data_IF_962541090891
#
_entry.id   IF_962541090891
#
_cell.length_a   1.000
_cell.length_b   1.000
_cell.length_c   1.000
_cell.angle_alpha   90.00
_cell.angle_beta   90.00
_cell.angle_gamma   90.00
#
_symmetry.space_group_name_H-M   'P 1'
#
loop_
_entity.id
_entity.type
_entity.pdbx_description
1 polymer ?
#
# COMPACT_ATOMS: atom_id res chain seq x y z
N UNK A 1 -25.41 -56.94 2.56
CA UNK A 1 -25.45 -56.05 2.55
C UNK A 1 -25.68 -55.01 3.28
N UNK A 2 -24.55 -54.91 4.42
CA UNK A 2 -25.15 -54.11 5.94
C UNK A 2 -23.61 -52.94 6.30
N UNK A 3 -23.57 -51.70 5.25
CA UNK A 3 -22.27 -51.03 5.80
C UNK A 3 -22.42 -50.32 7.06
N UNK A 4 -21.75 -51.08 8.14
CA UNK A 4 -21.29 -49.86 9.53
C UNK A 4 -20.22 -48.86 9.35
N UNK A 5 -20.73 -47.92 9.94
CA UNK A 5 -19.71 -47.07 10.20
C UNK A 5 -18.76 -45.99 9.09
N UNK A 6 -18.37 -44.97 9.37
CA UNK A 6 -18.28 -44.57 11.06
C UNK A 6 -18.62 -43.05 10.55
N UNK A 7 -18.74 -41.67 11.28
CA UNK A 7 -18.58 -40.23 11.32
C UNK A 7 -17.91 -39.90 11.75
N UNK A 8 -16.92 -39.44 10.85
CA UNK A 8 -15.65 -38.96 11.29
C UNK A 8 -15.79 -37.19 11.64
N UNK A 9 -15.44 -36.55 12.96
CA UNK A 9 -15.61 -35.84 13.40
C UNK A 9 -13.99 -34.87 12.90
N UNK A 10 -15.07 -34.31 11.34
CA UNK A 10 -13.54 -33.10 11.21
C UNK A 10 -13.74 -31.84 12.00
N UNK A 11 -13.52 -31.20 13.04
CA UNK A 11 -13.47 -30.27 13.95
C UNK A 11 -11.90 -29.75 12.94
N UNK A 12 -12.14 -29.03 12.12
CA UNK A 12 -11.33 -28.05 11.23
C UNK A 12 -11.31 -26.85 12.17
N UNK A 13 -9.71 -26.85 12.10
CA UNK A 13 -9.06 -25.36 12.96
C UNK A 13 -9.61 -23.86 12.34
N UNK A 14 -10.18 -23.17 13.07
CA UNK A 14 -10.47 -21.59 12.81
C UNK A 14 -9.91 -20.56 13.90
N UNK A 15 -8.37 -20.36 13.93
CA UNK A 15 -8.05 -18.98 14.46
C UNK A 15 -6.16 -18.88 13.98
N UNK A 16 -6.17 -18.37 12.48
CA UNK A 16 -4.96 -17.63 12.11
C UNK A 16 -5.25 -16.71 11.65
N UNK A 17 -6.28 -15.44 11.41
CA UNK A 17 -6.62 -14.60 10.89
C UNK A 17 -6.53 -12.86 11.62
N UNK A 18 -5.40 -13.00 12.75
CA UNK A 18 -6.03 -12.33 13.82
C UNK A 18 -4.51 -11.84 14.37
N UNK A 19 -3.26 -12.99 14.16
CA UNK A 19 -2.24 -12.49 14.27
C UNK A 19 -0.61 -11.37 13.28
N UNK A 20 -1.43 -10.60 12.32
CA UNK A 20 -0.27 -9.86 11.39
C UNK A 20 -0.19 -8.46 11.85
N UNK A 21 -1.55 -7.90 12.37
CA UNK A 21 -1.21 -6.21 12.89
C UNK A 21 -0.84 -6.19 14.55
N UNK A 22 -0.67 -7.67 15.32
CA UNK A 22 -0.16 -7.48 16.66
C UNK A 22 1.37 -7.20 16.56
N UNK A 23 1.93 -7.64 15.65
CA UNK A 23 3.47 -6.72 15.87
C UNK A 23 4.14 -5.62 15.32
N UNK A 24 2.88 -4.52 14.93
CA UNK A 24 3.05 -3.67 14.27
C UNK A 24 3.43 -2.37 15.66
N UNK A 25 4.62 -1.75 15.47
CA UNK A 25 5.63 -0.88 16.27
C UNK A 25 5.17 0.54 15.93
N UNK A 26 3.70 0.78 17.17
CA UNK A 26 2.89 2.25 16.85
C UNK A 26 3.76 3.16 17.40
N UNK A 27 3.18 4.24 16.75
CA UNK A 27 3.89 5.36 17.42
C UNK A 27 2.70 5.78 18.91
N UNK A 28 3.67 6.55 19.82
CA UNK A 28 2.83 7.23 20.75
C UNK A 28 1.37 8.04 19.97
N UNK A 29 0.35 7.40 20.77
CA UNK A 29 -0.92 8.62 20.35
C UNK A 29 -2.02 7.37 19.78
N UNK A 30 -1.74 6.17 19.62
CA UNK A 30 -2.75 5.08 18.96
C UNK A 30 -2.27 5.06 17.47
N UNK A 31 -3.84 4.56 16.79
CA UNK A 31 -3.89 3.94 15.54
C UNK A 31 -3.90 5.37 14.37
N UNK A 32 -2.96 5.94 14.10
CA UNK A 32 -3.03 7.06 13.41
C UNK A 32 -3.68 6.50 11.78
N UNK A 33 -4.72 7.18 11.05
CA UNK A 33 -5.22 5.80 9.99
C UNK A 33 -6.16 6.39 9.23
N UNK A 34 -6.02 7.76 9.39
CA UNK A 34 -6.91 9.26 8.66
C UNK A 34 -5.82 10.09 7.50
N UNK A 35 -6.27 9.81 6.52
CA UNK A 35 -5.44 10.37 5.32
C UNK A 35 -6.47 11.68 4.87
N UNK A 36 -5.84 12.92 4.69
CA UNK A 36 -6.96 13.89 4.20
C UNK A 36 -5.87 14.36 3.30
N UNK A 37 -6.70 15.48 1.78
CA UNK A 37 -6.09 16.25 0.94
C UNK A 37 -6.88 17.52 0.99
N UNK A 38 -6.25 18.67 1.38
CA UNK A 38 -6.92 19.90 1.13
C UNK A 38 -6.69 20.63 -0.10
N UNK A 39 -7.50 21.59 -0.73
CA UNK A 39 -7.45 22.16 -2.02
C UNK A 39 -6.56 23.49 -2.02
N UNK A 40 -6.00 23.51 -0.49
CA UNK A 40 -4.52 24.27 -0.29
C UNK A 40 -3.32 23.81 -0.80
N UNK A 41 -3.20 22.22 -1.00
CA UNK A 41 -2.08 21.79 -1.54
C UNK A 41 -1.40 21.15 -0.02
N UNK A 42 -2.47 20.92 1.30
CA UNK A 42 -1.71 20.45 2.50
C UNK A 42 -2.46 19.06 2.56
N UNK A 43 -1.53 18.11 2.93
CA UNK A 43 -2.12 16.87 3.07
C UNK A 43 -0.97 15.77 4.15
N UNK A 44 -1.99 14.46 4.14
CA UNK A 44 -1.03 13.50 4.68
C UNK A 44 -1.06 12.13 3.66
N UNK A 45 -0.07 11.46 4.13
CA UNK A 45 -0.15 10.31 3.24
C UNK A 45 0.21 9.21 4.16
N UNK A 46 -0.37 7.86 4.11
CA UNK A 46 0.62 6.23 5.03
C UNK A 46 1.89 6.56 4.80
N UNK A 47 2.23 6.68 5.72
CA UNK A 47 3.92 5.76 5.35
C UNK A 47 4.03 4.25 6.56
N UNK A 48 4.80 3.62 6.36
CA UNK A 48 4.90 2.37 7.18
C UNK A 48 5.92 2.68 8.56
N UNK A 49 6.14 2.19 9.10
CA UNK A 49 7.22 2.45 9.82
C UNK A 49 8.56 2.75 9.80
N UNK A 50 9.02 3.70 10.35
CA UNK A 50 10.06 4.06 9.98
C UNK A 50 11.52 3.30 9.65
N UNK A 51 12.39 3.14 8.98
CA UNK A 51 13.44 2.37 8.58
C UNK A 51 13.22 0.79 8.69
N UNK A 52 11.91 0.48 7.70
CA UNK A 52 10.97 -0.61 6.89
C UNK A 52 11.74 -0.44 5.54
N UNK A 53 12.69 -2.19 5.11
CA UNK A 53 13.00 -2.22 3.82
C UNK A 53 11.89 -2.05 3.20
N UNK A 54 11.09 -2.77 2.95
CA UNK A 54 9.98 -3.10 1.86
C UNK A 54 8.23 -2.31 2.28
N UNK A 55 8.17 -1.63 1.59
CA UNK A 55 6.80 -0.71 1.81
C UNK A 55 5.71 -2.10 1.98
N UNK A 56 5.74 -2.80 0.69
CA UNK A 56 4.59 -3.64 0.48
C UNK A 56 4.57 -4.99 1.89
N UNK A 57 5.06 -5.32 2.10
CA UNK A 57 5.29 -6.23 3.29
C UNK A 57 4.57 -5.55 4.83
N UNK A 58 4.72 -4.19 5.06
CA UNK A 58 4.47 -3.33 5.74
C UNK A 58 3.46 -2.36 5.94
N UNK A 59 2.27 -3.02 5.07
CA UNK A 59 1.05 -1.60 4.33
C UNK A 59 -0.01 -1.67 5.56
N UNK A 60 0.10 -3.35 6.49
CA UNK A 60 -0.69 -3.33 7.55
C UNK A 60 -0.22 -2.52 9.18
N UNK A 61 1.09 -1.99 8.92
CA UNK A 61 1.55 -1.05 9.92
C UNK A 61 1.87 0.57 9.50
N UNK A 62 1.23 1.11 8.88
CA UNK A 62 1.44 1.92 7.87
C UNK A 62 0.46 3.36 8.82
N UNK A 63 1.02 4.16 9.03
CA UNK A 63 0.00 5.68 10.16
C UNK A 63 0.35 6.94 9.12
N UNK A 64 -0.72 7.83 9.45
CA UNK A 64 -0.76 9.15 9.06
C UNK A 64 0.18 10.11 9.36
N UNK A 65 0.98 10.55 8.24
CA UNK A 65 2.19 11.53 8.55
C UNK A 65 2.06 12.98 7.52
N UNK A 66 1.22 13.47 8.29
CA UNK A 66 1.03 15.01 7.14
C UNK A 66 2.35 16.04 7.22
N UNK A 67 1.79 16.77 6.36
CA UNK A 67 3.49 17.24 5.41
C UNK A 67 2.49 18.90 5.08
N UNK A 68 3.96 19.94 5.03
CA UNK A 68 2.95 21.45 4.86
C UNK A 68 3.36 22.48 6.18
N UNK A 69 3.82 21.74 7.13
CA UNK A 69 4.25 22.45 8.51
C UNK A 69 3.14 23.04 9.32
N UNK A 70 1.89 23.06 8.50
CA UNK A 70 0.67 23.63 9.43
C UNK A 70 0.45 22.41 10.44
N UNK A 71 0.44 21.73 10.28
CA UNK A 71 0.04 20.33 10.96
C UNK A 71 0.46 20.49 12.16
N UNK A 72 0.36 20.10 13.32
CA UNK A 72 0.59 19.32 14.67
C UNK A 72 -0.14 17.26 15.12
N UNK A 73 0.69 17.24 15.86
CA UNK A 73 0.33 16.03 16.15
C UNK A 73 -1.05 15.50 16.88
N UNK A 74 -1.56 14.64 16.71
CA UNK A 74 -3.06 14.49 16.60
C UNK A 74 -3.25 13.02 16.86
N UNK A 75 -4.51 12.37 17.49
CA UNK A 75 -4.75 11.06 17.19
C UNK A 75 -5.42 10.22 16.26
N UNK A 76 -5.06 10.91 15.32
CA UNK A 76 -5.49 10.48 13.54
C UNK A 76 -4.14 10.65 13.24
N UNK A 77 -3.36 11.71 12.79
CA UNK A 77 -2.13 11.60 12.12
C UNK A 77 -0.92 11.96 12.80
N UNK A 78 0.44 12.12 12.42
CA UNK A 78 1.25 12.85 13.22
C UNK A 78 2.15 13.50 11.86
N UNK A 79 3.28 14.54 12.38
CA UNK A 79 3.44 15.62 11.60
C UNK A 79 4.79 14.59 11.16
N UNK A 80 4.95 14.60 9.33
CA UNK A 80 6.24 14.27 8.98
C UNK A 80 7.50 14.78 8.79
N UNK A 81 8.44 14.28 8.54
CA UNK A 81 9.66 15.05 8.25
C UNK A 81 9.59 15.96 7.50
N UNK A 82 10.11 17.12 7.53
CA UNK A 82 9.82 18.09 6.66
C UNK A 82 10.44 18.44 4.77
N UNK A 83 11.69 17.30 4.91
CA UNK A 83 12.24 16.46 3.98
C UNK A 83 12.40 15.44 3.45
N UNK A 84 11.17 14.64 3.75
CA UNK A 84 10.77 13.43 3.16
C UNK A 84 10.23 13.88 1.41
N UNK A 85 9.01 14.72 1.80
CA UNK A 85 8.14 15.31 0.10
C UNK A 85 9.01 16.47 -0.44
N UNK A 86 9.77 15.99 -1.49
CA UNK A 86 10.18 16.86 -2.28
C UNK A 86 9.42 17.78 -3.19
N UNK A 87 8.31 17.77 -3.64
CA UNK A 87 7.52 17.98 -4.25
C UNK A 87 5.81 17.15 -4.40
N UNK A 88 5.06 18.16 -4.60
CA UNK A 88 3.64 17.81 -4.13
C UNK A 88 2.70 18.23 -5.69
N UNK A 89 1.72 17.90 -6.05
CA UNK A 89 0.69 18.60 -7.01
C UNK A 89 -0.23 18.11 -6.76
N UNK A 90 -1.29 19.21 -6.71
CA UNK A 90 -2.54 18.42 -5.72
C UNK A 90 -3.66 18.72 -7.64
N UNK A 91 -4.22 17.64 -7.71
CA UNK A 91 -5.49 17.54 -8.67
C UNK A 91 -6.80 17.26 -8.02
N UNK A 92 -7.83 17.93 -8.47
CA UNK A 92 -9.63 17.63 -8.87
C UNK A 92 -9.91 17.46 -9.49
N UNK A 93 -10.62 16.06 -9.47
CA UNK A 93 -11.59 16.02 -10.90
C UNK A 93 -12.77 15.60 -10.34
N UNK A 94 -13.50 16.66 -10.74
CA UNK A 94 -15.19 16.99 -10.42
C UNK A 94 -16.04 15.20 -11.06
N UNK A 95 -15.45 14.93 -12.43
CA UNK A 95 -16.21 14.04 -13.75
C UNK A 95 -15.50 12.80 -12.79
N UNK A 96 -14.60 12.21 -12.25
CA UNK A 96 -14.69 10.98 -11.55
C UNK A 96 -14.75 11.00 -10.30
N UNK A 97 -15.13 12.37 -9.47
CA UNK A 97 -15.90 12.83 -7.78
C UNK A 97 -13.92 12.07 -7.16
N UNK A 98 -12.85 12.95 -7.67
CA UNK A 98 -11.20 12.47 -6.86
C UNK A 98 -10.53 13.78 -6.68
N UNK A 99 -10.04 13.69 -5.27
CA UNK A 99 -8.76 14.62 -5.15
C UNK A 99 -7.26 13.49 -5.36
N UNK A 100 -6.47 14.30 -5.84
CA UNK A 100 -5.27 13.61 -5.71
C UNK A 100 -3.93 14.08 -5.34
N UNK A 101 -2.77 13.72 -4.64
CA UNK A 101 -2.02 14.18 -4.56
C UNK A 101 -0.97 13.44 -4.72
N UNK A 102 0.35 14.04 -6.31
CA UNK A 102 1.25 13.04 -6.57
C UNK A 102 2.50 14.27 -6.39
N UNK A 103 3.63 13.35 -6.09
CA UNK A 103 5.09 14.13 -6.38
C UNK A 103 5.98 13.01 -6.16
N UNK A 104 7.03 13.81 -5.81
CA UNK A 104 7.97 13.54 -5.50
C UNK A 104 9.05 12.89 -3.79
N UNK A 105 9.16 12.02 -3.53
CA UNK A 105 9.80 12.24 -2.00
C UNK A 105 11.30 11.56 -1.85
N UNK A 106 12.14 12.17 -0.44
CA UNK A 106 13.25 11.49 -0.45
C UNK A 106 13.16 10.13 0.21
N UNK A 107 13.06 8.77 -0.38
CA UNK A 107 13.03 7.87 0.11
C UNK A 107 14.12 7.39 1.20
N UNK A 108 15.29 8.03 1.37
CA UNK A 108 16.27 7.63 2.75
C UNK A 108 15.74 8.52 3.63
N UNK A 109 15.13 9.70 3.89
CA UNK A 109 14.70 10.28 4.88
C UNK A 109 13.56 9.55 6.08
N UNK A 110 12.86 8.62 5.41
CA UNK A 110 12.27 7.21 5.64
C UNK A 110 12.98 6.21 5.91
N UNK A 111 14.30 5.81 5.26
CA UNK A 111 14.68 4.59 5.91
C UNK A 111 14.32 3.35 4.87
N UNK A 112 13.55 3.85 3.74
CA UNK A 112 12.87 2.69 3.05
C UNK A 112 14.51 2.24 1.47
N UNK A 113 14.01 1.31 1.58
CA UNK A 113 15.39 0.90 0.28
C UNK A 113 14.65 1.23 -0.74
N UNK A 114 15.90 2.05 -1.65
CA UNK A 114 15.88 2.64 -2.82
C UNK A 114 15.16 1.82 -4.16
N UNK A 115 15.48 0.10 -3.69
CA UNK A 115 15.10 -0.91 -4.72
C UNK A 115 13.94 -1.55 -4.85
N UNK A 116 13.32 -0.66 -3.51
CA UNK A 116 11.68 -1.39 -3.17
C UNK A 116 10.66 -0.62 -4.36
N UNK A 117 9.91 -1.76 -5.22
CA UNK A 117 9.03 -1.37 -5.87
C UNK A 117 8.27 -0.18 -5.49
N UNK A 118 7.48 -0.24 -3.63
CA UNK A 118 6.57 0.00 -3.24
C UNK A 118 5.68 -0.73 -2.86
N UNK A 119 4.37 -0.02 -2.11
CA UNK A 119 3.17 -0.78 -2.02
C UNK A 119 1.96 0.22 -1.99
N UNK A 120 0.86 -0.40 -1.27
CA UNK A 120 -0.66 0.41 -1.72
C UNK A 120 -1.28 -0.14 -0.40
N UNK A 121 -1.08 1.36 0.20
CA UNK A 121 -2.22 1.66 1.46
C UNK A 121 -3.22 1.85 0.87
N UNK A 122 -4.87 0.88 1.20
CA UNK A 122 -5.63 1.57 0.83
C UNK A 122 -6.78 1.22 2.19
N UNK A 123 -8.45 1.54 1.61
CA UNK A 123 -9.18 1.47 2.07
C UNK A 123 -9.85 -0.30 2.18
N UNK A 124 -9.11 -0.83 1.20
CA UNK A 124 -9.65 -2.86 1.16
C UNK A 124 -9.09 -3.35 2.08
N UNK A 125 -7.35 -3.50 1.82
CA UNK A 125 -6.29 -4.12 2.73
C UNK A 125 -6.54 -3.40 4.27
N UNK A 126 -7.02 -2.84 4.62
CA UNK A 126 -6.36 -2.22 5.78
C UNK A 126 -7.94 -1.00 6.28
N UNK A 127 -7.98 -0.59 7.78
CA UNK A 127 -8.60 0.10 8.31
C UNK A 127 -8.22 1.49 7.83
N UNK A 128 -8.10 2.06 6.82
CA UNK A 128 -7.31 3.36 6.51
C UNK A 128 -8.39 3.85 5.84
N UNK A 129 -9.03 5.60 5.89
CA UNK A 129 -9.24 5.78 5.83
C UNK A 129 -8.90 7.69 5.16
N UNK A 130 -10.00 8.26 4.49
CA UNK A 130 -9.68 9.44 4.01
C UNK A 130 -10.72 10.38 3.98
N UNK A 131 -10.27 11.44 4.77
CA UNK A 131 -11.27 12.84 5.16
C UNK A 131 -12.39 13.24 4.36
N UNK A 132 -13.83 12.67 4.29
CA UNK A 132 -14.60 13.18 4.03
C UNK A 132 -14.62 12.24 2.31
N UNK A 133 -14.09 11.08 2.49
CA UNK A 133 -13.81 10.23 1.04
C UNK A 133 -14.78 8.60 1.49
N UNK A 134 -15.41 7.60 0.07
CA UNK A 134 -15.89 6.74 0.49
C UNK A 134 -14.45 5.99 0.43
N UNK A 135 -13.61 5.95 -0.57
CA UNK A 135 -12.58 4.97 -0.98
C UNK A 135 -11.30 5.99 -0.76
N UNK A 136 -9.76 5.59 -0.38
CA UNK A 136 -9.03 5.89 -0.42
C UNK A 136 -7.42 5.05 -0.82
N UNK A 137 -6.44 5.47 -1.95
CA UNK A 137 -5.86 4.63 -1.82
C UNK A 137 -4.51 5.70 -1.55
N UNK A 138 -3.30 5.19 -1.46
CA UNK A 138 -1.97 5.68 -0.83
C UNK A 138 -0.49 5.08 -1.39
N UNK A 139 0.07 5.42 -2.63
CA UNK A 139 1.06 4.30 -3.34
C UNK A 139 2.05 5.08 -2.57
N UNK A 140 3.05 4.26 -2.23
CA UNK A 140 4.74 4.86 -2.01
C UNK A 140 5.52 3.79 -2.91
N UNK A 141 6.44 4.73 -3.44
CA UNK A 141 7.61 3.87 -4.71
C UNK A 141 8.80 4.62 -4.20
N UNK A 142 9.58 3.59 -3.27
CA UNK A 142 10.86 4.12 -3.09
C UNK A 142 11.54 3.83 -4.46
N UNK A 143 11.83 2.78 -5.34
CA UNK A 143 12.25 2.72 -6.17
C UNK A 143 12.49 3.90 -7.66
N UNK A 144 11.35 4.72 -7.48
CA UNK A 144 11.51 6.11 -8.48
C UNK A 144 11.30 7.17 -7.53
N UNK A 145 11.51 6.78 -6.47
CA UNK A 145 11.01 8.01 -5.12
C UNK A 145 9.64 9.03 -5.81
N UNK A 146 8.38 8.19 -6.26
CA UNK A 146 7.33 8.73 -5.93
C UNK A 146 6.34 8.61 -4.97
N UNK A 147 5.92 9.23 -5.14
CA UNK A 147 4.08 8.83 -4.47
C UNK A 147 2.96 9.28 -5.31
N UNK A 148 1.70 8.85 -4.44
CA UNK A 148 0.77 9.51 -5.10
C UNK A 148 -0.39 8.96 -3.50
N UNK A 149 -1.42 9.97 -4.14
CA UNK A 149 -2.47 9.68 -2.52
C UNK A 149 -3.61 10.14 -3.24
N UNK A 150 -4.51 9.30 -3.46
CA UNK A 150 -6.39 9.62 -3.96
C UNK A 150 -7.16 9.20 -3.08
N UNK A 151 -8.28 10.19 -2.89
CA UNK A 151 -9.25 10.03 -2.16
C UNK A 151 -10.59 10.07 -3.25
N UNK A 152 -11.35 9.02 -2.96
CA UNK A 152 -12.26 9.01 -4.19
C UNK A 152 -13.47 9.07 -3.48
N UNK A 153 -14.48 9.98 -4.05
CA UNK A 153 -15.67 10.10 -3.62
C UNK A 153 -16.94 9.60 -4.86
N UNK A 154 -18.47 9.69 -4.98
CA UNK A 154 -19.26 9.19 -5.91
C UNK A 154 -19.93 7.77 -5.98
N UNK A 155 -20.69 7.52 -7.11
CA UNK A 155 -21.28 6.21 -6.66
C UNK A 155 -20.93 5.00 -7.54
N UNK A 156 -19.49 5.51 -8.34
CA UNK A 156 -18.98 4.60 -8.84
C UNK A 156 -17.10 4.40 -8.25
N UNK A 157 -17.45 4.51 -7.32
CA UNK A 157 -15.96 4.45 -6.19
C UNK A 157 -14.77 3.51 -6.80
N UNK A 158 -15.62 2.03 -7.09
CA UNK A 158 -14.62 0.90 -7.32
C UNK A 158 -13.88 1.49 -8.80
N UNK A 159 -14.62 1.84 -9.91
CA UNK A 159 -13.69 2.39 -10.82
C UNK A 159 -13.34 3.69 -10.86
N UNK A 160 -13.52 4.49 -9.83
CA UNK A 160 -12.83 5.81 -10.55
C UNK A 160 -11.53 5.84 -9.50
N UNK A 161 -11.83 5.05 -8.03
CA UNK A 161 -10.51 5.01 -6.85
C UNK A 161 -10.47 2.92 -7.24
N UNK A 162 -9.61 3.05 -9.00
CA UNK A 162 -9.64 1.65 -8.85
C UNK A 162 -8.33 1.12 -8.07
N UNK A 163 -7.81 0.63 -7.09
CA UNK A 163 -6.88 -0.07 -6.24
C UNK A 163 -5.91 -0.84 -7.30
N UNK A 164 -6.39 -1.59 -8.65
CA UNK A 164 -5.22 -2.77 -8.97
C UNK A 164 -4.35 -2.31 -10.03
N UNK A 165 -3.81 -1.14 -9.97
CA UNK A 165 -3.28 -0.35 -11.11
C UNK A 165 -1.99 0.54 -10.82
N UNK A 166 -1.39 -0.22 -9.63
CA UNK A 166 -0.15 0.69 -8.85
C UNK A 166 0.31 1.77 -10.10
N UNK A 167 0.50 1.51 -10.98
CA UNK A 167 1.63 2.03 -12.10
C UNK A 167 1.39 3.32 -13.06
N UNK A 168 -0.40 3.16 -13.25
CA UNK A 168 -1.04 4.41 -14.03
C UNK A 168 -1.04 5.47 -13.12
N UNK A 169 -1.43 5.64 -11.62
CA UNK A 169 -1.76 6.83 -11.23
C UNK A 169 -0.25 7.76 -10.51
N UNK A 170 0.54 7.00 -10.28
CA UNK A 170 2.17 7.60 -10.09
C UNK A 170 2.92 7.92 -11.27
N UNK A 171 2.55 7.13 -12.27
CA UNK A 171 3.21 7.97 -13.49
C UNK A 171 2.26 9.45 -13.88
N UNK A 172 1.62 10.07 -13.51
CA UNK A 172 1.60 11.28 -13.91
C UNK A 172 2.33 12.02 -12.84
N UNK A 173 3.13 11.87 -11.77
CA UNK A 173 3.81 12.58 -10.75
C UNK A 173 5.11 13.27 -11.41
N UNK A 174 5.51 12.43 -12.83
CA UNK A 174 6.83 12.75 -13.51
C UNK A 174 5.90 13.12 -15.23
N UNK A 175 6.02 14.79 -15.55
CA UNK A 175 5.68 15.12 -16.58
C UNK A 175 6.18 14.50 -17.94
N UNK A 176 7.55 13.66 -17.47
CA UNK A 176 8.68 13.25 -18.45
C UNK A 176 8.57 12.34 -18.72
N UNK A 177 7.73 11.22 -18.09
CA UNK A 177 7.38 9.63 -18.81
C UNK A 177 6.17 9.24 -19.47
N UNK A 178 5.58 10.47 -19.93
CA UNK A 178 4.40 10.06 -20.48
C UNK A 178 4.88 9.54 -22.18
N UNK A 179 6.15 8.58 -22.17
CA UNK A 179 6.02 7.61 -23.58
C UNK A 179 4.49 7.16 -23.52
N UNK A 180 3.59 7.42 -24.48
CA UNK A 180 2.66 6.32 -24.34
C UNK A 180 3.28 5.30 -25.19
N UNK A 181 2.64 3.84 -24.99
CA UNK A 181 3.25 2.95 -25.75
C UNK A 181 1.57 2.11 -25.99
N UNK A 182 1.17 2.96 -26.90
CA UNK A 182 -0.11 1.79 -27.42
C UNK A 182 0.75 0.86 -28.55
N UNK A 183 0.53 -0.06 -28.43
CA UNK A 183 0.60 -1.26 -29.18
C UNK A 183 -0.35 -1.98 -29.56
N UNK A 184 -1.10 -1.53 -30.60
CA UNK A 184 -2.12 -2.74 -31.34
C UNK A 184 -0.63 -3.27 -31.87
N UNK A 185 -1.29 -4.97 -31.74
CA UNK A 185 -0.49 -6.37 -32.38
C UNK A 185 -0.18 -6.34 -33.78
N UNK A 186 0.81 -7.28 -33.71
CA UNK A 186 1.23 -7.95 -35.11
C UNK A 186 2.43 -8.64 -34.92
N UNK A 187 2.19 -9.67 -34.64
CA UNK A 187 3.15 -11.04 -34.69
C UNK A 187 4.47 -11.22 -36.09
N UNK A 188 5.61 -11.81 -34.78
CA UNK A 188 6.28 -12.60 -35.33
C UNK A 188 7.07 -13.33 -34.41
N UNK A 189 7.11 -14.46 -35.00
CA UNK A 189 7.72 -15.87 -33.55
C UNK A 189 9.28 -15.60 -33.45
N UNK A 190 9.70 -16.14 -32.32
CA UNK A 190 10.70 -17.03 -32.58
C UNK A 190 10.42 -17.56 -30.76
N UNK A 191 10.86 -19.08 -30.71
CA UNK A 191 10.62 -19.91 -29.72
C UNK A 191 11.66 -20.05 -28.61
N UNK A 192 11.40 -19.70 -27.75
CA UNK A 192 12.34 -19.53 -26.65
C UNK A 192 11.46 -20.72 -25.51
N UNK A 193 11.96 -22.04 -25.55
CA UNK A 193 12.02 -22.64 -24.50
C UNK A 193 12.75 -22.46 -23.28
N UNK A 194 12.40 -22.39 -22.23
CA UNK A 194 12.99 -22.81 -21.03
C UNK A 194 12.32 -23.37 -19.70
N UNK A 195 13.21 -24.71 -19.52
CA UNK A 195 12.64 -25.73 -19.03
C UNK A 195 12.12 -25.50 -17.50
N UNK A 196 11.13 -26.02 -17.05
CA UNK A 196 10.35 -26.03 -15.72
C UNK A 196 11.07 -27.30 -14.76
N UNK A 197 11.92 -26.84 -14.11
CA UNK A 197 12.73 -27.17 -13.38
C UNK A 197 12.26 -26.55 -11.44
N UNK A 198 11.71 -27.99 -10.57
CA UNK A 198 10.97 -27.95 -9.63
C UNK A 198 12.08 -27.40 -8.69
N UNK A 199 12.13 -26.63 -7.83
CA UNK A 199 12.79 -26.06 -6.39
C UNK A 199 11.38 -26.36 -5.41
N UNK A 200 11.53 -27.78 -4.64
CA UNK A 200 11.04 -27.58 -3.42
C UNK A 200 12.13 -27.07 -2.43
N UNK A 201 10.90 -26.17 -1.51
CA UNK A 201 11.89 -25.41 -0.30
C UNK A 201 10.85 -26.26 0.98
N UNK A 202 11.91 -27.01 1.65
CA UNK A 202 12.02 -28.06 2.91
C UNK A 202 11.21 -27.14 3.95
N UNK A 203 10.26 -27.20 4.48
CA UNK A 203 9.77 -27.03 5.76
C UNK A 203 10.77 -27.45 6.79
N UNK A 204 11.51 -26.41 7.36
CA UNK A 204 12.32 -26.54 8.27
C UNK A 204 11.71 -26.82 9.75
N UNK A 205 10.83 -28.12 10.32
CA UNK A 205 10.21 -28.05 11.70
C UNK A 205 11.23 -27.80 12.83
N UNK A 206 10.76 -26.50 13.42
CA UNK A 206 11.61 -26.23 14.72
C UNK A 206 10.51 -26.92 15.91
N UNK A 207 11.31 -27.63 16.43
CA UNK A 207 11.16 -28.09 17.63
C UNK A 207 11.08 -26.91 18.77
N UNK A 208 9.81 -26.73 19.52
CA UNK A 208 10.06 -25.85 20.55
C UNK A 208 10.32 -27.15 22.35
N UNK A 209 11.75 -27.33 22.25
CA UNK A 209 11.79 -27.64 24.01
C UNK A 209 11.43 -26.59 24.68
N UNK A 210 10.74 -26.82 25.78
CA UNK A 210 10.53 -26.21 27.02
C UNK A 210 10.98 -26.83 27.94
N UNK A 211 11.79 -26.58 28.76
CA UNK A 211 12.62 -27.22 29.84
C UNK A 211 12.91 -26.17 30.86
N UNK A 212 12.33 -26.07 32.16
CA UNK A 212 12.47 -25.14 33.57
C UNK A 212 11.48 -24.25 33.72
#
# INVERSE_FOLDING_TARGET
MTWKTLFVLATIAASAFAEEFSNCTRPAGGFHNVTEINADGSFCTMLPPYGVNNVAINEACANSYCFDGKYTNSSTHLVGPSDFILSSHYVANTTNSYVQITGCIDSSKWGLSPTDEGGQMDSHGWKYTCSGYKKFLSLLEPATNTFCIRCCNGDNVDSDCNTTGSSTTAAAANPSSSTGSGSKGTSAGSRFSVSLESVAVAAVAVMAVAAF
#
